data_IF_589901556588
#
_entry.id   IF_589901556588
#
_cell.length_a   1.000
_cell.length_b   1.000
_cell.length_c   1.000
_cell.angle_alpha   90.00
_cell.angle_beta   90.00
_cell.angle_gamma   90.00
#
_symmetry.space_group_name_H-M   'P 1'
#
loop_
_entity.id
_entity.type
_entity.pdbx_description
1 polymer ?
#
# COMPACT_ATOMS: atom_id res chain seq x y z
N UNK A 1 10.30 -1.07 -5.33
CA UNK A 1 9.50 -0.21 -4.07
C UNK A 1 10.16 -0.77 -2.80
N UNK A 2 10.37 0.30 -1.89
CA UNK A 2 10.67 -0.58 -0.37
C UNK A 2 9.90 -1.37 0.60
N UNK A 3 10.48 -1.93 1.31
CA UNK A 3 9.25 -2.19 2.32
C UNK A 3 8.80 -1.48 2.64
N UNK A 4 9.07 0.01 3.06
CA UNK A 4 8.32 0.77 3.45
C UNK A 4 7.17 1.26 2.92
N UNK A 5 7.15 1.08 1.50
CA UNK A 5 5.94 1.49 0.81
C UNK A 5 4.64 0.97 0.92
N UNK A 6 4.69 -0.48 0.90
CA UNK A 6 4.25 -1.32 1.36
C UNK A 6 3.36 -1.18 2.22
N UNK A 7 4.22 -1.36 3.27
CA UNK A 7 3.84 -1.05 4.99
C UNK A 7 2.96 -0.09 5.43
N UNK A 8 3.67 1.42 4.51
CA UNK A 8 2.84 2.52 4.40
C UNK A 8 1.47 2.21 3.75
N UNK A 9 1.42 1.78 2.54
CA UNK A 9 -0.10 1.81 1.61
C UNK A 9 -1.18 0.26 2.54
N UNK A 10 -0.48 -0.62 3.22
CA UNK A 10 -1.28 -1.14 4.00
C UNK A 10 -2.05 -0.51 5.49
N UNK A 11 -1.06 0.04 6.01
CA UNK A 11 -1.56 0.86 7.26
C UNK A 11 -2.39 2.17 7.18
N UNK A 12 -2.52 2.83 5.73
CA UNK A 12 -2.78 3.83 5.56
C UNK A 12 -4.44 3.20 5.25
N UNK A 13 -4.51 2.10 4.57
CA UNK A 13 -5.61 1.14 4.14
C UNK A 13 -6.75 0.68 5.34
N UNK A 14 -5.90 -0.08 5.81
CA UNK A 14 -6.79 -0.97 7.02
C UNK A 14 -6.47 -0.32 8.34
N UNK A 15 -5.80 0.41 9.25
CA UNK A 15 -5.64 1.10 9.91
C UNK A 15 -6.31 2.70 10.12
N UNK A 16 -5.64 3.52 8.96
CA UNK A 16 -6.07 4.41 8.71
C UNK A 16 -7.54 4.81 8.26
N UNK A 17 -7.85 3.94 7.34
CA UNK A 17 -8.88 3.49 6.57
C UNK A 17 -9.04 4.79 5.28
N UNK A 18 -7.85 4.82 4.91
CA UNK A 18 -8.30 6.26 4.23
C UNK A 18 -8.28 5.08 2.54
N UNK A 19 -9.14 6.23 1.60
CA UNK A 19 -9.30 5.62 0.27
C UNK A 19 -8.50 5.67 -0.53
N UNK A 20 -8.67 4.86 -1.75
CA UNK A 20 -7.41 4.59 -2.76
C UNK A 20 -6.81 6.06 -3.31
N UNK A 21 -7.94 6.93 -3.44
CA UNK A 21 -6.93 8.28 -3.69
C UNK A 21 -6.65 8.96 -3.15
N UNK A 22 -6.67 8.87 -2.06
CA UNK A 22 -6.05 9.82 -0.84
C UNK A 22 -4.57 9.02 -0.56
N UNK A 23 -4.58 7.50 -0.60
CA UNK A 23 -3.65 6.99 -0.64
C UNK A 23 -2.19 7.33 -1.71
N UNK A 24 -2.83 6.83 -3.06
CA UNK A 24 -2.26 7.39 -4.27
C UNK A 24 -1.62 8.90 -4.44
N UNK A 25 -2.42 9.77 -3.35
CA UNK A 25 -1.73 11.32 -3.62
C UNK A 25 -1.14 11.18 -2.37
N UNK A 26 -1.02 10.90 -1.53
CA UNK A 26 -0.34 10.78 -0.03
C UNK A 26 1.44 10.15 -0.46
N UNK A 27 1.18 9.20 -0.78
CA UNK A 27 2.16 8.13 -0.80
C UNK A 27 2.92 8.04 -2.23
N UNK A 28 2.23 9.18 -2.99
CA UNK A 28 2.90 9.47 -4.62
C UNK A 28 2.95 8.02 -5.18
N UNK A 29 1.50 6.78 -5.16
CA UNK A 29 1.73 5.91 -5.65
C UNK A 29 0.81 5.73 -6.56
N UNK A 30 1.32 5.13 -7.59
CA UNK A 30 -0.14 5.13 -8.66
C UNK A 30 -1.38 4.19 -7.44
N UNK A 31 -2.57 4.29 -8.30
CA UNK A 31 -3.27 3.55 -7.63
C UNK A 31 -3.57 1.70 -8.36
N UNK A 32 -3.05 1.76 -9.36
CA UNK A 32 -3.30 0.29 -9.46
C UNK A 32 -1.50 -0.17 -8.65
N UNK A 33 -0.49 0.43 -8.36
CA UNK A 33 0.33 -0.58 -7.63
C UNK A 33 -0.68 -0.22 -6.13
N UNK A 34 -1.06 0.44 -5.51
CA UNK A 34 -1.57 0.67 -4.35
C UNK A 34 -2.69 -0.81 -4.28
N UNK A 35 -3.31 -0.52 -5.57
CA UNK A 35 -4.56 -1.60 -5.19
C UNK A 35 -3.77 -3.52 -5.39
N UNK A 36 -2.50 -3.33 -6.47
CA UNK A 36 -1.88 -4.60 -6.22
C UNK A 36 -1.43 -4.90 -4.39
N UNK A 37 -1.19 -3.79 -4.46
CA UNK A 37 -0.45 -3.85 -2.93
C UNK A 37 -0.96 -4.71 -1.77
N UNK A 38 -2.94 -3.75 -1.71
CA UNK A 38 -3.91 -4.49 -1.47
C UNK A 38 -4.53 -5.53 -1.65
N UNK A 39 -3.87 -6.32 -2.94
CA UNK A 39 -4.95 -7.62 -3.24
C UNK A 39 -3.16 -9.08 -2.79
N UNK A 40 -2.70 -8.57 -3.14
CA UNK A 40 -1.05 -9.53 -2.82
C UNK A 40 -0.89 -9.35 -1.21
N UNK A 41 -2.00 -10.13 -0.33
CA UNK A 41 -2.12 -10.77 1.01
C UNK A 41 -0.12 -11.91 1.45
N UNK A 42 0.26 -12.20 -0.06
CA UNK A 42 1.16 -12.79 0.27
C UNK A 42 2.53 -11.64 0.97
N UNK A 43 2.89 -11.70 1.70
CA UNK A 43 4.33 -10.73 2.32
C UNK A 43 5.34 -12.00 2.24
N UNK A 44 5.86 -12.55 0.92
CA UNK A 44 6.96 -12.98 0.66
C UNK A 44 8.05 -11.53 1.65
N UNK A 45 8.35 -12.25 2.64
CA UNK A 45 9.67 -11.66 3.33
C UNK A 45 10.74 -12.43 3.10
N UNK A 46 11.43 -12.72 1.67
CA UNK A 46 12.70 -13.27 1.69
C UNK A 46 13.54 -12.62 2.29
N UNK A 47 13.74 -13.17 3.62
CA UNK A 47 15.10 -12.73 4.44
C UNK A 47 16.20 -12.55 3.38
#
# INVERSE_FOLDING_TARGET
>A
MGVDTIARVRRAFHVQGWSMKKIARELHVSRNTARKILRSDETDFYL
#
